data_IF_039495964298
#
_entry.id   IF_039495964298
#
_cell.length_a   1.000
_cell.length_b   1.000
_cell.length_c   1.000
_cell.angle_alpha   90.00
_cell.angle_beta   90.00
_cell.angle_gamma   90.00
#
_symmetry.space_group_name_H-M   'P 1'
#
loop_
_entity.id
_entity.type
_entity.pdbx_description
1 polymer ?
#
# COMPACT_ATOMS: atom_id res chain seq x y z
N UNK A 1 13.28 4.93 -24.90
CA UNK A 1 12.89 3.70 -25.36
C UNK A 1 12.14 2.68 -24.20
N UNK A 2 12.11 3.11 -23.30
CA UNK A 2 11.26 1.75 -22.30
C UNK A 2 10.41 2.33 -21.10
N UNK A 3 10.19 3.55 -21.82
CA UNK A 3 9.57 3.86 -20.91
C UNK A 3 7.50 4.07 -21.12
N UNK A 4 7.51 4.13 -22.29
CA UNK A 4 6.02 3.46 -23.03
C UNK A 4 5.51 2.52 -22.57
N UNK A 5 6.49 1.10 -22.08
CA UNK A 5 6.17 0.15 -22.13
C UNK A 5 5.15 -0.46 -20.84
N UNK A 6 5.01 0.83 -19.74
CA UNK A 6 4.80 0.44 -18.70
C UNK A 6 3.60 1.87 -18.24
N UNK A 7 3.52 2.73 -19.52
CA UNK A 7 2.73 3.60 -19.16
C UNK A 7 2.65 4.59 -17.87
N UNK A 8 1.16 4.69 -17.09
CA UNK A 8 1.09 5.46 -16.35
C UNK A 8 1.47 4.66 -15.04
N UNK A 9 1.49 3.32 -15.53
CA UNK A 9 1.82 2.33 -13.98
C UNK A 9 2.78 2.93 -13.32
N UNK A 10 4.16 3.10 -12.97
CA UNK A 10 4.70 3.46 -12.19
C UNK A 10 4.35 5.06 -11.44
N UNK A 11 3.73 5.58 -12.07
CA UNK A 11 3.02 7.06 -11.48
C UNK A 11 1.54 6.52 -10.18
N UNK A 12 1.37 5.84 -10.78
CA UNK A 12 -0.12 4.88 -10.17
C UNK A 12 0.58 4.49 -9.00
N UNK A 13 1.48 3.36 -9.19
CA UNK A 13 2.18 2.47 -8.13
C UNK A 13 2.76 3.55 -7.01
N UNK A 14 2.94 4.47 -7.45
CA UNK A 14 3.58 5.73 -6.48
C UNK A 14 2.98 5.74 -5.57
N UNK A 15 1.54 6.37 -5.89
CA UNK A 15 0.44 7.02 -5.30
C UNK A 15 -0.24 5.69 -4.22
N UNK A 16 0.26 4.63 -4.49
CA UNK A 16 -0.47 3.31 -3.82
C UNK A 16 1.06 3.55 -2.90
N UNK A 17 2.02 3.77 -3.16
CA UNK A 17 3.35 3.33 -2.13
C UNK A 17 3.30 4.96 -1.38
N UNK A 18 2.70 6.37 -1.69
CA UNK A 18 1.77 7.11 -0.73
C UNK A 18 1.66 6.63 0.15
N UNK A 19 -0.01 6.12 0.09
CA UNK A 19 -1.40 5.51 0.59
C UNK A 19 -0.73 4.63 1.70
N UNK A 20 0.40 4.09 1.22
CA UNK A 20 0.83 2.56 2.85
C UNK A 20 1.49 3.34 3.26
N UNK A 21 2.74 4.36 3.16
CA UNK A 21 2.97 5.23 4.01
C UNK A 21 1.88 5.79 5.06
N UNK A 22 1.40 6.40 4.28
CA UNK A 22 -0.11 7.32 4.96
C UNK A 22 -0.60 5.89 5.88
N UNK A 23 -1.27 5.04 5.56
CA UNK A 23 -2.06 4.23 6.34
C UNK A 23 -1.33 3.65 7.66
N UNK A 24 -0.27 3.52 7.36
CA UNK A 24 0.58 2.85 8.29
C UNK A 24 0.90 3.70 9.18
N UNK A 25 1.24 5.06 9.16
CA UNK A 25 1.61 5.94 10.01
C UNK A 25 0.03 6.08 10.95
N UNK A 26 -0.77 6.91 10.33
CA UNK A 26 -2.46 6.66 11.10
C UNK A 26 -2.36 4.91 12.25
N UNK A 27 -2.44 4.12 11.86
CA UNK A 27 -2.75 3.26 12.28
C UNK A 27 -1.71 2.65 13.39
N UNK A 28 0.28 2.72 12.99
CA UNK A 28 0.70 2.32 14.04
C UNK A 28 0.48 3.50 15.35
N UNK A 29 0.27 5.09 15.03
CA UNK A 29 0.39 6.40 15.99
C UNK A 29 -1.39 6.29 17.11
N UNK A 30 -2.29 5.51 16.12
CA UNK A 30 -3.69 5.60 16.92
C UNK A 30 -4.09 4.27 17.28
N UNK A 31 -3.51 3.45 16.31
CA UNK A 31 -4.56 1.78 16.63
C UNK A 31 -3.60 0.72 17.90
N UNK A 32 -2.67 0.94 18.49
CA UNK A 32 -1.78 0.43 19.47
C UNK A 32 -0.46 -0.13 18.79
N UNK A 33 0.29 0.71 18.11
CA UNK A 33 1.52 0.13 17.18
C UNK A 33 1.51 -1.12 16.23
N UNK A 34 0.20 -0.88 15.75
CA UNK A 34 -0.14 -1.66 14.31
C UNK A 34 0.27 -1.63 12.88
N UNK A 35 1.35 -2.05 11.71
CA UNK A 35 0.84 -1.62 10.67
C UNK A 35 -0.11 -2.77 10.16
N UNK A 36 -0.86 -1.69 8.96
CA UNK A 36 -1.31 -2.80 8.02
C UNK A 36 -1.07 -3.31 6.51
N UNK A 37 0.17 -2.67 6.24
CA UNK A 37 1.00 -3.01 5.55
C UNK A 37 2.46 -3.36 5.59
N UNK A 38 3.15 -3.49 6.60
CA UNK A 38 4.28 -4.31 6.72
C UNK A 38 4.01 -4.63 7.74
N UNK A 39 4.13 -6.01 7.00
CA UNK A 39 3.56 -7.48 7.87
C UNK A 39 5.01 -7.64 8.37
N UNK A 40 6.23 -7.72 8.42
CA UNK A 40 7.26 -8.04 9.15
C UNK A 40 7.28 -7.20 10.03
N UNK A 41 7.13 -5.86 9.99
CA UNK A 41 6.87 -5.44 11.27
C UNK A 41 5.88 -5.28 12.01
N UNK A 42 5.03 -6.19 11.93
CA UNK A 42 3.89 -6.74 13.36
C UNK A 42 4.00 -7.98 13.59
N UNK A 43 4.73 -8.92 12.68
CA UNK A 43 5.28 -10.18 13.49
C UNK A 43 6.26 -9.79 14.75
N UNK A 44 7.58 -9.25 14.42
CA UNK A 44 8.49 -8.74 15.29
C UNK A 44 7.47 -7.86 16.40
N UNK A 45 6.87 -6.82 16.54
CA UNK A 45 5.74 -6.14 17.43
C UNK A 45 5.18 -7.46 18.15
N UNK A 46 4.79 -8.12 17.33
CA UNK A 46 3.71 -9.61 18.13
C UNK A 46 5.11 -10.00 18.64
N UNK A 47 5.64 -10.37 18.64
CA UNK A 47 6.84 -11.23 19.57
C UNK A 47 7.25 -10.27 21.06
N UNK A 48 7.37 -8.93 20.41
CA UNK A 48 7.39 -8.09 21.80
C UNK A 48 6.67 -8.54 22.43
N UNK A 49 5.46 -7.41 22.11
CA UNK A 49 4.11 -8.06 22.88
C UNK A 49 3.76 -9.45 23.86
N UNK A 50 4.01 -10.46 23.27
CA UNK A 50 3.83 -11.83 23.94
C UNK A 50 5.18 -11.55 25.21
N UNK A 51 6.33 -11.07 24.85
CA UNK A 51 7.47 -11.06 25.72
C UNK A 51 7.08 -10.11 27.22
N UNK A 52 6.09 -9.17 27.02
CA UNK A 52 5.45 -8.09 27.61
C UNK A 52 5.26 -6.67 27.69
N UNK A 53 5.79 -6.18 26.75
CA UNK A 53 5.83 -5.04 25.84
C UNK A 53 4.24 -4.65 25.77
N UNK A 54 3.74 -3.76 26.82
CA UNK A 54 2.46 -3.14 27.04
C UNK A 54 1.76 -2.30 26.23
N UNK A 55 3.03 -1.66 25.31
CA UNK A 55 2.07 -0.30 24.41
C UNK A 55 1.47 -1.13 23.10
N UNK A 56 1.83 -2.16 22.82
CA UNK A 56 1.73 -3.22 21.82
C UNK A 56 0.43 -4.32 21.90
N UNK A 57 -0.07 -3.64 20.82
CA UNK A 57 -1.72 -4.45 20.66
C UNK A 57 -1.62 -5.85 20.20
N UNK A 58 -1.50 -6.81 20.96
CA UNK A 58 -1.10 -8.06 20.10
C UNK A 58 -2.84 -8.59 19.53
N UNK A 59 -3.87 -7.79 19.64
CA UNK A 59 -5.10 -8.26 19.15
C UNK A 59 -5.38 -7.29 18.14
N UNK A 60 -4.59 -6.27 17.70
CA UNK A 60 -4.43 -5.64 16.55
C UNK A 60 -3.49 -6.19 15.97
N UNK A 61 -2.56 -6.55 15.76
CA UNK A 61 -1.57 -7.04 15.03
C UNK A 61 -1.82 -8.30 14.64
N UNK A 62 -2.87 -9.18 15.51
CA UNK A 62 -3.48 -10.63 14.78
C UNK A 62 -4.55 -10.20 13.71
N UNK A 63 -5.24 -9.28 14.28
CA UNK A 63 -6.47 -8.93 13.01
C UNK A 63 -5.57 -7.88 12.12
N UNK A 64 -4.48 -7.26 11.90
CA UNK A 64 -3.93 -6.77 11.07
C UNK A 64 -3.52 -7.69 10.08
N UNK A 65 -2.81 -8.74 10.29
CA UNK A 65 -2.34 -10.09 10.12
C UNK A 65 -3.17 -10.63 9.06
N UNK A 66 -4.48 -11.10 9.70
CA UNK A 66 -5.65 -11.92 9.62
C UNK A 66 -6.18 -11.16 8.12
N UNK A 67 -6.27 -10.34 8.37
CA UNK A 67 -7.02 -8.91 7.19
C UNK A 67 -6.03 -9.11 5.98
N UNK A 68 -5.03 -8.76 6.22
CA UNK A 68 -3.81 -8.87 5.14
C UNK A 68 -4.00 -9.99 4.45
N UNK A 69 -3.53 -11.24 4.72
CA UNK A 69 -4.23 -12.24 5.01
C UNK A 69 -5.23 -12.82 3.48
N UNK A 70 -6.64 -11.93 4.26
CA UNK A 70 -7.74 -12.38 3.50
C UNK A 70 -7.51 -11.44 2.80
N UNK A 71 -7.03 -10.42 2.05
CA UNK A 71 -7.03 -8.99 1.56
C UNK A 71 -5.80 -9.45 0.29
N UNK A 72 -4.97 -10.17 0.54
CA UNK A 72 -4.20 -10.97 0.03
C UNK A 72 -4.63 -12.44 -1.18
N UNK A 73 -5.60 -12.86 -0.37
CA UNK A 73 -6.28 -13.91 -1.19
C UNK A 73 -7.42 -13.09 -2.20
N UNK A 74 -7.90 -12.12 -1.77
CA UNK A 74 -9.20 -11.43 -2.57
C UNK A 74 -8.27 -10.90 -3.59
N UNK A 75 -6.90 -10.61 -4.03
CA UNK A 75 -6.04 -9.80 -4.33
C UNK A 75 -6.06 -11.04 -5.73
N UNK A 76 -5.61 -12.01 -5.17
CA UNK A 76 -5.06 -13.22 -5.97
C UNK A 76 -6.54 -13.62 -6.74
N UNK A 77 -7.15 -14.03 -5.81
CA UNK A 77 -8.82 -13.92 -7.47
C UNK A 77 -8.42 -12.84 -8.72
N UNK A 78 -8.47 -11.48 -7.62
CA UNK A 78 -8.50 -10.85 -9.39
C UNK A 78 -7.74 -10.92 -10.14
N UNK A 79 -6.04 -11.07 -9.31
CA UNK A 79 -4.98 -11.82 -10.54
C UNK A 79 -5.57 -12.79 -11.43
N UNK A 80 -6.07 -13.36 -11.03
CA UNK A 80 -6.72 -14.81 -12.00
C UNK A 80 -7.42 -14.37 -12.95
N UNK A 81 -8.71 -13.46 -12.14
CA UNK A 81 -10.19 -13.32 -13.08
C UNK A 81 -9.47 -12.48 -14.32
N UNK A 82 -8.80 -11.09 -13.61
CA UNK A 82 -8.25 -9.86 -14.37
C UNK A 82 -7.14 -9.66 -15.13
N UNK A 83 -6.31 -10.90 -14.49
CA UNK A 83 -4.92 -10.34 -14.97
C UNK A 83 -4.22 -10.39 -16.46
N UNK A 84 -4.64 -10.61 -17.42
CA UNK A 84 -4.75 -10.18 -18.65
C UNK A 84 -4.65 -9.15 -18.78
N UNK A 85 -5.11 -8.16 -18.58
CA UNK A 85 -5.96 -6.99 -18.66
C UNK A 85 -5.38 -5.79 -17.48
N UNK A 86 -3.88 -5.32 -16.79
CA UNK A 86 -3.35 -4.70 -16.14
C UNK A 86 -4.50 -3.25 -15.98
N UNK A 87 -5.03 -3.07 -17.17
CA UNK A 87 -5.80 -1.64 -16.34
C UNK A 87 -6.61 -2.00 -15.36
N UNK A 88 -7.86 -3.19 -16.27
CA UNK A 88 -8.96 -3.37 -15.67
C UNK A 88 -8.39 -4.08 -14.37
N UNK A 89 -7.49 -4.97 -13.75
CA UNK A 89 -6.91 -5.18 -12.85
C UNK A 89 -6.66 -4.11 -11.54
N UNK A 90 -5.82 -3.63 -11.96
CA UNK A 90 -5.56 -1.89 -11.39
C UNK A 90 -6.52 -1.35 -10.95
N UNK A 91 -7.55 -0.83 -11.92
CA UNK A 91 -8.87 -0.43 -11.87
C UNK A 91 -9.99 -0.86 -10.75
N UNK A 92 -10.28 -2.08 -11.30
CA UNK A 92 -11.28 -2.69 -10.10
C UNK A 92 -11.14 -3.49 -9.04
N UNK A 93 -9.61 -3.80 -8.91
CA UNK A 93 -9.30 -3.42 -7.60
C UNK A 93 -9.01 -2.65 -6.48
N UNK A 94 -9.11 -1.50 -7.03
CA UNK A 94 -8.54 0.31 -6.39
C UNK A 94 -10.13 0.34 -6.73
N UNK A 95 -11.17 0.09 -6.87
CA UNK A 95 -12.77 0.70 -6.76
C UNK A 95 -13.47 -0.17 -5.30
N UNK A 96 -12.45 -1.83 -5.19
CA UNK A 96 -12.57 -2.79 -4.01
C UNK A 96 -12.03 -1.85 -3.08
N UNK A 97 -10.99 -1.46 -2.78
CA UNK A 97 -10.34 -0.75 -2.09
C UNK A 97 -10.49 0.60 -1.85
N UNK A 98 -11.26 1.57 -2.32
CA UNK A 98 -11.83 2.74 -2.48
C UNK A 98 -13.23 2.51 -1.29
N UNK A 99 -13.91 1.20 -1.66
CA UNK A 99 -14.93 0.62 -0.46
C UNK A 99 -14.91 0.64 0.65
N UNK A 100 -13.84 -0.45 0.61
CA UNK A 100 -13.32 -0.42 1.95
C UNK A 100 -12.75 0.45 2.99
N UNK A 101 -11.91 1.54 2.19
CA UNK A 101 -10.91 2.33 2.90
C UNK A 101 -12.29 3.73 3.35
N UNK A 102 -13.42 3.76 2.30
CA UNK A 102 -14.68 4.71 3.13
C UNK A 102 -15.34 3.89 3.91
N UNK A 103 -15.48 2.30 3.92
CA UNK A 103 -16.38 2.01 5.12
C UNK A 103 -15.12 1.90 6.57
N UNK A 104 -14.07 1.73 6.80
CA UNK A 104 -12.71 1.97 7.45
C UNK A 104 -13.27 4.07 7.76
N UNK A 105 -13.08 4.93 7.35
CA UNK A 105 -13.34 6.30 7.14
C UNK A 105 -15.05 6.22 8.26
N UNK A 106 -15.91 5.86 7.30
CA UNK A 106 -17.14 5.88 7.89
C UNK A 106 -16.93 5.35 9.32
N UNK A 107 -16.62 3.96 9.67
CA UNK A 107 -16.39 3.87 10.96
C UNK A 107 -16.12 4.68 12.18
N UNK A 108 -14.31 5.01 11.52
CA UNK A 108 -14.54 6.27 11.89
C UNK A 108 -14.58 7.31 12.73
N UNK A 109 -15.52 8.06 12.09
CA UNK A 109 -16.53 9.12 11.89
C UNK A 109 -17.45 8.69 12.80
N UNK A 110 -18.00 7.06 13.12
CA UNK A 110 -18.73 7.00 13.98
C UNK A 110 -18.52 6.68 15.49
N UNK A 111 -16.83 6.87 15.39
CA UNK A 111 -16.22 6.27 16.74
C UNK A 111 -15.85 4.64 16.97
N UNK A 112 -16.24 3.40 15.85
CA UNK A 112 -16.42 2.35 15.76
C UNK A 112 -14.81 2.05 16.38
N UNK A 113 -15.13 0.89 17.24
CA UNK A 113 -13.52 0.38 17.89
C UNK A 113 -12.67 -0.03 16.32
N UNK A 114 -11.63 0.45 17.10
CA UNK A 114 -10.10 0.21 16.06
C UNK A 114 -9.96 -0.89 15.74
N UNK A 115 -10.38 -2.00 16.58
CA UNK A 115 -10.57 -3.37 16.01
C UNK A 115 -11.38 -4.35 14.66
N UNK A 116 -12.62 -2.86 14.57
CA UNK A 116 -13.48 -3.54 13.17
C UNK A 116 -12.66 -2.46 12.08
N UNK A 117 -11.39 -1.29 12.56
CA UNK A 117 -11.10 -0.63 11.37
C UNK A 117 -9.60 -1.17 10.97
N UNK A 118 -9.38 -1.92 11.95
CA UNK A 118 -7.82 -2.51 11.31
C UNK A 118 -7.46 -3.78 10.45
N UNK A 119 -9.09 -4.50 10.11
CA UNK A 119 -9.02 -5.84 9.52
C UNK A 119 -9.68 -5.64 7.88
N UNK A 120 -10.34 -3.96 8.42
CA UNK A 120 -10.84 -3.38 6.91
C UNK A 120 -9.61 -2.42 6.02
N UNK A 121 -8.24 -2.18 7.20
CA UNK A 121 -7.35 -1.34 6.49
C UNK A 121 -6.19 -2.64 5.90
N UNK A 122 -6.35 -3.74 6.58
CA UNK A 122 -5.34 -5.12 6.32
C UNK A 122 -5.75 -5.50 5.52
N UNK A 123 -6.93 -6.00 4.99
CA UNK A 123 -7.64 -6.02 3.62
C UNK A 123 -7.09 -5.60 2.33
N UNK A 124 -7.80 -4.04 2.70
CA UNK A 124 -7.02 -3.07 1.73
C UNK A 124 -5.83 -3.21 0.85
N UNK A 125 -4.77 -3.97 2.19
CA UNK A 125 -3.49 -3.49 1.67
C UNK A 125 -2.55 -4.70 1.61
N UNK A 126 -3.45 -5.80 1.78
CA UNK A 126 -3.03 -7.03 0.88
C UNK A 126 -3.55 -7.42 -0.03
N UNK A 127 -4.19 -7.31 -0.51
CA UNK A 127 -5.16 -7.02 -2.04
C UNK A 127 -4.52 -6.00 -2.39
N UNK A 128 -3.91 -5.00 -2.06
CA UNK A 128 -3.15 -3.77 -2.64
C UNK A 128 -1.84 -4.51 -3.33
N UNK A 129 -1.32 -5.31 -2.99
CA UNK A 129 -0.08 -5.91 -2.31
C UNK A 129 0.13 -7.34 -3.78
N UNK A 130 -1.18 -8.32 -3.05
CA UNK A 130 -1.14 -9.35 -4.48
C UNK A 130 -1.51 -8.75 -6.06
N UNK A 131 -1.82 -7.91 -5.84
CA UNK A 131 -2.49 -7.03 -7.10
C UNK A 131 -1.10 -6.11 -8.03
N UNK A 132 -0.42 -5.75 -6.74
CA UNK A 132 1.21 -4.80 -7.34
C UNK A 132 2.02 -6.35 -7.85
N UNK A 133 1.93 -6.95 -6.88
CA UNK A 133 3.11 -8.57 -7.31
C UNK A 133 2.94 -9.13 -8.54
N UNK A 134 1.53 -9.26 -8.84
CA UNK A 134 1.45 -9.31 -10.44
C UNK A 134 1.36 -8.47 -11.15
N UNK A 135 1.57 -7.14 -11.36
CA UNK A 135 1.92 -6.06 -12.24
C UNK A 135 3.07 -6.17 -12.49
N UNK A 136 4.13 -6.68 -11.22
CA UNK A 136 5.53 -6.90 -11.67
C UNK A 136 6.31 -5.73 -12.23
N UNK A 137 6.51 -4.45 -12.03
CA UNK A 137 6.56 -3.38 -12.24
C UNK A 137 7.86 -3.47 -11.53
N UNK A 138 9.39 -3.43 -11.89
CA UNK A 138 10.79 -3.60 -11.21
C UNK A 138 11.10 -2.03 -10.52
N UNK A 139 11.42 -2.34 -9.50
CA UNK A 139 11.73 -1.50 -8.53
C UNK A 139 10.88 -0.53 -7.89
N UNK A 140 9.46 -1.12 -8.11
CA UNK A 140 8.32 -0.80 -7.44
C UNK A 140 7.35 -1.45 -6.89
N UNK A 141 8.11 -1.74 -5.36
CA UNK A 141 6.90 -2.61 -4.13
C UNK A 141 6.49 -1.65 -3.51
N UNK A 142 5.26 -1.31 -3.40
CA UNK A 142 4.48 -0.26 -3.00
C UNK A 142 4.48 -0.77 -0.92
N UNK A 143 5.53 -2.16 -0.90
CA UNK A 143 4.92 -1.90 0.52
C UNK A 143 6.49 -2.44 0.88
N UNK A 144 7.40 -2.47 0.43
CA UNK A 144 8.43 -3.53 1.52
C UNK A 144 9.90 -2.88 0.63
N UNK A 145 10.33 -1.42 1.09
CA UNK A 145 11.33 -1.19 1.10
C UNK A 145 13.00 -1.08 1.20
N UNK A 146 13.17 -2.19 1.92
CA UNK A 146 14.48 -3.21 2.22
C UNK A 146 15.27 -3.53 0.88
N UNK A 147 14.34 -4.75 0.38
CA UNK A 147 15.01 -4.62 -0.78
C UNK A 147 15.27 -3.96 -1.80
N UNK A 148 14.44 -2.52 -2.67
CA UNK A 148 14.72 -1.00 -2.78
C UNK A 148 15.89 -0.14 -2.25
N UNK A 149 16.18 -0.28 -0.81
CA UNK A 149 17.30 0.28 -0.26
C UNK A 149 18.52 -0.58 -0.66
N UNK A 150 18.71 -2.19 -0.35
CA UNK A 150 19.83 -2.62 -0.44
C UNK A 150 19.87 -2.62 -2.04
N UNK A 151 19.25 -2.97 -3.08
CA UNK A 151 19.78 -2.79 -4.21
C UNK A 151 20.27 -1.36 -4.86
N UNK A 152 19.38 -0.10 -4.08
CA UNK A 152 20.39 1.08 -4.02
C UNK A 152 21.73 1.15 -4.05
N UNK A 153 22.34 0.36 -3.02
CA UNK A 153 23.49 -0.06 -2.69
C UNK A 153 24.23 -0.76 -3.32
N UNK A 154 23.86 -2.05 -3.48
CA UNK A 154 24.54 -3.22 -3.68
C UNK A 154 24.45 -3.18 -5.61
N UNK A 155 23.48 -2.66 -6.38
CA UNK A 155 24.00 -1.89 -7.29
C UNK A 155 24.33 -1.05 -7.77
N UNK A 156 25.16 -0.14 -6.63
CA UNK A 156 25.97 1.10 -7.43
C UNK A 156 26.65 0.97 -7.53
N UNK A 157 27.13 2.66 -8.30
CA UNK A 157 28.76 2.04 -8.87
C UNK A 157 30.24 1.96 -8.19
N UNK A 158 29.39 2.48 -6.34
CA UNK A 158 30.48 1.83 -5.56
C UNK A 158 30.77 0.61 -5.38
N UNK A 159 29.82 -0.21 -5.67
CA UNK A 159 30.14 -1.39 -5.39
C UNK A 159 30.62 -2.05 -6.77
N UNK A 160 30.67 -1.43 -7.86
CA UNK A 160 31.25 -1.85 -9.17
C UNK A 160 29.61 -2.37 -9.92
N UNK A 161 28.56 -1.69 -9.75
CA UNK A 161 27.96 -1.86 -10.49
C UNK A 161 27.19 -0.51 -11.63
N UNK A 162 25.89 -0.77 -11.98
CA UNK A 162 25.69 0.29 -12.88
C UNK A 162 24.78 1.25 -12.54
N UNK A 163 23.56 1.50 -11.12
CA UNK A 163 23.00 1.95 -10.94
C UNK A 163 21.72 1.55 -11.33
N UNK A 164 21.02 1.33 -11.77
CA UNK A 164 20.41 0.46 -12.10
C UNK A 164 19.13 1.52 -12.00
N UNK A 165 18.34 2.06 -12.63
CA UNK A 165 16.67 2.48 -11.84
C UNK A 165 16.77 3.63 -10.72
N UNK A 166 17.94 3.82 -10.09
CA UNK A 166 18.27 4.75 -9.45
C UNK A 166 17.77 5.96 -8.71
N UNK A 167 16.68 6.78 -9.43
CA UNK A 167 16.01 7.71 -9.67
C UNK A 167 14.08 7.05 -9.13
N UNK A 168 14.04 5.83 -9.76
CA UNK A 168 12.86 5.52 -9.72
C UNK A 168 12.90 4.58 -7.83
N UNK A 169 14.12 4.07 -7.51
CA UNK A 169 14.21 3.18 -6.49
C UNK A 169 14.35 4.27 -5.18
N UNK A 170 15.00 5.70 -5.34
CA UNK A 170 15.04 6.92 -4.72
C UNK A 170 13.39 7.21 -4.28
N UNK A 171 12.63 7.38 -5.52
CA UNK A 171 11.03 8.09 -5.54
C UNK A 171 10.29 7.39 -4.99
N UNK A 172 10.54 5.88 -5.13
CA UNK A 172 9.81 4.83 -3.87
C UNK A 172 9.93 5.31 -2.67
N UNK A 173 11.66 5.14 -2.00
CA UNK A 173 11.76 5.25 -1.15
C UNK A 173 11.18 6.83 -0.10
N UNK A 174 11.43 8.07 -0.96
CA UNK A 174 11.00 9.42 -0.61
C UNK A 174 9.60 9.50 -0.53
N UNK A 175 8.81 8.94 -1.79
CA UNK A 175 6.81 8.31 -1.68
C UNK A 175 6.80 8.07 -0.55
N UNK A 176 7.15 7.26 -0.44
CA UNK A 176 6.47 5.92 1.23
C UNK A 176 6.95 7.10 2.37
N UNK A 177 7.61 7.75 2.56
CA UNK A 177 8.27 9.03 3.55
C UNK A 177 7.24 9.99 3.49
N UNK A 178 7.39 10.39 2.35
CA UNK A 178 6.35 11.42 2.61
C UNK A 178 4.53 11.26 2.96
N UNK A 179 4.45 10.15 2.18
CA UNK A 179 3.29 9.44 2.36
C UNK A 179 3.07 9.18 4.21
N UNK A 180 3.83 8.99 4.53
CA UNK A 180 4.05 8.31 6.59
C UNK A 180 3.84 9.45 6.99
N UNK A 181 4.94 10.48 6.39
CA UNK A 181 4.68 12.19 7.43
C UNK A 181 3.59 12.88 6.97
N UNK A 182 2.81 12.87 5.72
CA UNK A 182 1.91 13.41 5.76
C UNK A 182 0.25 12.85 6.42
N UNK A 183 0.96 11.46 6.64
CA UNK A 183 -0.69 10.73 7.38
C UNK A 183 -0.16 10.91 8.79
N UNK A 184 1.37 10.70 9.35
CA UNK A 184 1.29 11.42 10.43
C UNK A 184 0.46 12.98 10.97
N UNK A 185 1.08 13.49 10.40
CA UNK A 185 0.76 15.20 10.56
C UNK A 185 -0.54 15.20 10.72
N UNK A 186 -1.39 14.55 9.30
CA UNK A 186 -3.20 14.81 9.78
C UNK A 186 -3.83 13.97 10.91
N UNK A 187 -2.93 12.72 10.95
CA UNK A 187 -3.53 12.08 12.44
C UNK A 187 -3.42 13.01 13.48
N UNK A 188 -2.45 13.25 13.75
CA UNK A 188 -1.85 14.13 14.75
C UNK A 188 -2.65 15.45 15.08
N UNK A 189 -3.17 16.13 14.10
CA UNK A 189 -3.38 17.61 14.33
C UNK A 189 -4.92 17.77 13.82
N UNK A 190 -5.07 17.09 12.96
CA UNK A 190 -6.56 16.83 12.63
C UNK A 190 -7.49 15.60 12.98
N UNK A 191 -6.93 14.39 13.31
CA UNK A 191 -7.46 13.26 13.62
C UNK A 191 -7.85 12.48 12.65
N UNK A 192 -8.11 11.08 13.17
CA UNK A 192 -8.56 10.14 12.20
C UNK A 192 -8.92 9.84 11.26
N UNK A 193 -10.14 10.24 11.64
CA UNK A 193 -11.76 10.21 10.14
C UNK A 193 -10.80 11.45 9.30
N UNK A 194 -10.39 12.70 9.30
CA UNK A 194 -9.73 13.23 8.21
C UNK A 194 -8.39 12.59 7.28
N UNK A 195 -7.66 11.75 8.10
CA UNK A 195 -6.56 11.11 7.83
C UNK A 195 -7.19 9.91 6.76
N UNK A 196 -8.22 9.22 7.39
CA UNK A 196 -8.70 8.17 6.51
C UNK A 196 -9.66 8.85 4.98
N UNK A 197 -10.14 9.71 5.39
CA UNK A 197 -10.75 10.53 4.52
C UNK A 197 -9.55 10.72 3.44
N UNK A 198 -8.52 11.24 3.47
CA UNK A 198 -7.89 11.77 2.81
C UNK A 198 -6.68 10.36 2.09
N UNK A 199 -6.68 9.43 2.58
CA UNK A 199 -6.03 8.61 2.43
C UNK A 199 -7.05 7.31 1.32
N UNK A 200 -8.42 7.89 1.25
CA UNK A 200 -10.11 7.18 0.42
C UNK A 200 -9.71 7.86 -0.40
N UNK A 201 -9.32 8.94 -0.63
CA UNK A 201 -9.64 10.42 -1.92
C UNK A 201 -8.62 10.18 -2.67
N UNK A 202 -7.37 9.55 -2.16
CA UNK A 202 -5.93 9.55 -2.91
C UNK A 202 -6.26 8.38 -3.77
N UNK A 203 -7.24 7.08 -3.10
CA UNK A 203 -7.19 6.35 -3.76
C UNK A 203 -8.15 6.04 -4.63
N UNK A 204 -9.04 7.02 -4.54
CA UNK A 204 -9.62 7.07 -5.50
C UNK A 204 -9.66 7.65 -6.56
N UNK A 205 -8.69 8.58 -6.64
CA UNK A 205 -8.14 9.45 -7.95
C UNK A 205 -7.23 8.26 -8.22
N UNK A 206 -6.50 7.50 -7.94
CA UNK A 206 -5.91 6.17 -8.38
C UNK A 206 -6.94 5.23 -9.03
N UNK A 207 -7.84 5.00 -8.66
CA UNK A 207 -8.76 4.45 -8.87
C UNK A 207 -9.50 4.86 -10.72
N UNK A 208 -9.74 6.22 -10.70
CA UNK A 208 -10.54 6.93 -11.23
C UNK A 208 -8.94 7.19 -12.66
N UNK A 209 -8.34 7.95 -12.24
CA UNK A 209 -6.79 8.25 -13.55
C UNK A 209 -6.40 6.29 -14.16
N UNK A 210 -6.57 5.53 -12.95
CA UNK A 210 -5.89 4.19 -14.00
C UNK A 210 -7.64 4.12 -14.76
N UNK A 211 -8.58 3.84 -14.73
CA UNK A 211 -10.31 3.54 -15.58
C UNK A 211 -10.00 5.23 -16.96
N UNK A 212 -9.39 5.88 -16.30
CA UNK A 212 -9.12 6.93 -17.61
C UNK A 212 -8.55 6.55 -18.69
N UNK A 213 -7.28 6.44 -18.02
CA UNK A 213 -6.21 5.87 -18.71
C UNK A 213 -6.12 4.20 -19.37
N UNK A 214 -6.65 3.68 -19.16
CA UNK A 214 -7.33 2.22 -19.58
C UNK A 214 -8.36 2.14 -20.75
N UNK A 215 -9.20 3.00 -20.64
CA UNK A 215 -10.31 2.93 -21.44
C UNK A 215 -9.97 2.86 -22.82
N UNK A 216 -8.87 3.62 -23.69
CA UNK A 216 -8.52 3.40 -25.37
C UNK A 216 -7.45 2.10 -25.72
N UNK A 217 -7.54 1.10 -24.66
CA UNK A 217 -6.77 0.21 -24.72
C UNK A 217 -5.51 -0.01 -24.88
N UNK A 218 -4.37 1.25 -24.60
CA UNK A 218 -3.32 1.45 -25.02
C UNK A 218 -2.12 0.44 -24.95
N UNK A 219 -1.09 0.41 -25.50
CA UNK A 219 -0.14 -0.80 -25.20
C UNK A 219 -0.50 -1.57 -23.77
N UNK A 220 0.15 -0.50 -23.34
CA UNK A 220 0.50 -0.67 -21.83
C UNK A 220 -0.47 -1.76 -20.68
N UNK A 221 -1.77 -1.90 -21.13
CA UNK A 221 -3.17 -2.71 -20.68
C UNK A 221 -2.77 -4.48 -20.56
N UNK A 222 -1.83 -4.68 -21.58
CA UNK A 222 -1.61 -5.82 -22.07
C UNK A 222 -0.75 -6.94 -21.17
N UNK A 223 -1.13 -7.99 -20.78
CA UNK A 223 0.38 -8.73 -19.88
C UNK A 223 1.30 -8.65 -20.65
N UNK A 224 2.60 -8.43 -20.50
CA UNK A 224 3.87 -9.03 -21.36
C UNK A 224 4.05 -10.36 -21.09
#
# INVERSE_FOLDING_TARGET
>A
MKSEEHGPLPTLLGLLTLITGFIDAVTYINYGHVFVANMTGNVVLLGFAIAGSHDISIVGSLLAVAGFLVGALAGGVFNERLGQHRGNLLARSSLAKVMLLLTATLCAIFGVSPYAIIPLLGITMGMQNAVTRKLAIPDITTTVLTMTLTGIMADSSLAGGKNPRLARRLSAVVTMFAGALAGASIVLYLGIPFALAGATTIMAIVCAGTYIQSRNNPSWVRAA
#
